data_IF_598529645081
#
_entry.id   IF_598529645081
#
_cell.length_a   1.000
_cell.length_b   1.000
_cell.length_c   1.000
_cell.angle_alpha   90.00
_cell.angle_beta   90.00
_cell.angle_gamma   90.00
#
_symmetry.space_group_name_H-M   'P 1'
#
loop_
_entity.id
_entity.type
_entity.pdbx_description
1 polymer ?
#
# COMPACT_ATOMS: atom_id res chain seq x y z
N UNK A 1 -15.53 -18.95 51.24
CA UNK A 1 -16.61 -19.42 50.69
C UNK A 1 -16.38 -18.80 49.27
N UNK A 2 -15.68 -19.68 48.31
CA UNK A 2 -16.40 -20.70 47.21
C UNK A 2 -17.33 -19.26 46.17
N UNK A 3 -17.08 -19.42 44.59
CA UNK A 3 -17.67 -19.99 43.64
C UNK A 3 -17.01 -20.21 42.32
N UNK A 4 -16.86 -21.53 42.21
CA UNK A 4 -16.62 -22.35 41.24
C UNK A 4 -16.84 -21.41 39.64
N UNK A 5 -15.36 -21.41 38.93
CA UNK A 5 -15.84 -21.88 37.24
C UNK A 5 -16.91 -22.22 36.58
N UNK A 6 -17.17 -21.33 35.46
CA UNK A 6 -17.52 -22.75 34.19
C UNK A 6 -16.72 -21.73 33.07
N UNK A 7 -15.94 -21.87 32.63
CA UNK A 7 -15.36 -22.41 31.33
C UNK A 7 -16.57 -22.74 30.32
N UNK A 8 -16.34 -21.89 28.80
CA UNK A 8 -16.58 -22.38 27.82
C UNK A 8 -15.57 -22.01 26.52
N UNK A 9 -14.87 -21.70 26.16
CA UNK A 9 -14.52 -22.33 24.55
C UNK A 9 -14.89 -21.71 23.75
N UNK A 10 -14.04 -21.00 22.75
CA UNK A 10 -12.70 -21.22 22.31
C UNK A 10 -12.67 -20.17 21.48
N UNK A 11 -10.98 -19.63 21.93
CA UNK A 11 -10.01 -20.19 20.90
C UNK A 11 -9.97 -19.59 19.98
N UNK A 12 -8.90 -17.86 20.00
CA UNK A 12 -8.11 -17.05 19.65
C UNK A 12 -6.96 -16.41 20.06
N UNK A 13 -5.92 -17.60 20.22
CA UNK A 13 -4.57 -17.38 20.71
C UNK A 13 -4.17 -16.74 19.05
N UNK A 14 -3.12 -15.61 19.37
CA UNK A 14 -2.26 -14.97 18.37
C UNK A 14 -3.35 -13.93 17.35
N UNK A 15 -3.48 -12.49 18.31
CA UNK A 15 -3.60 -11.44 18.44
C UNK A 15 -1.95 -10.94 18.46
N UNK A 16 -1.24 -11.10 16.59
CA UNK A 16 0.09 -10.36 16.76
C UNK A 16 0.94 -9.56 17.58
N UNK A 17 1.73 -9.45 18.42
CA UNK A 17 2.11 -8.40 19.14
C UNK A 17 2.24 -7.05 18.62
N UNK A 18 2.89 -7.29 17.37
CA UNK A 18 3.28 -6.08 16.27
C UNK A 18 1.81 -4.93 16.62
N UNK A 19 0.36 -5.53 16.26
CA UNK A 19 -0.79 -4.20 15.76
C UNK A 19 -0.84 -3.79 16.68
N UNK A 20 -0.65 -3.87 17.94
CA UNK A 20 -1.50 -3.11 19.46
C UNK A 20 -0.21 -2.37 19.59
N UNK A 21 1.31 -2.54 19.09
CA UNK A 21 2.53 -1.56 19.96
C UNK A 21 1.98 -0.37 18.96
N UNK A 22 1.43 0.16 18.06
CA UNK A 22 1.44 1.42 17.35
C UNK A 22 0.24 2.30 17.74
N UNK A 23 -0.76 1.96 18.86
CA UNK A 23 -1.82 2.40 19.27
C UNK A 23 -1.14 3.11 20.73
N UNK A 24 -0.14 3.30 21.09
CA UNK A 24 -0.17 4.46 22.60
C UNK A 24 0.44 5.61 22.57
N UNK A 25 1.14 6.26 21.31
CA UNK A 25 0.95 7.56 21.30
C UNK A 25 1.04 8.66 20.13
N UNK A 26 -0.61 8.85 20.09
CA UNK A 26 -0.94 10.44 19.75
C UNK A 26 -2.83 10.35 20.54
N UNK A 27 -2.55 11.32 20.90
CA UNK A 27 -3.75 12.23 21.52
C UNK A 27 -4.90 12.16 21.05
N UNK A 28 -6.07 11.68 21.02
CA UNK A 28 -7.71 12.45 21.27
C UNK A 28 -7.55 13.19 19.89
N UNK A 29 -7.78 12.31 18.86
CA UNK A 29 -8.71 12.69 17.71
C UNK A 29 -8.76 11.29 16.99
N UNK A 30 -9.88 11.42 16.57
CA UNK A 30 -10.83 10.00 15.83
C UNK A 30 -9.71 9.22 15.06
N UNK A 31 -8.97 8.43 15.51
CA UNK A 31 -8.48 7.54 14.92
C UNK A 31 -9.70 7.00 13.88
N UNK A 32 -9.92 7.07 12.67
CA UNK A 32 -10.68 6.28 11.88
C UNK A 32 -9.51 5.44 11.63
N UNK A 33 -10.12 4.15 11.43
CA UNK A 33 -9.37 2.60 11.68
C UNK A 33 -9.80 2.97 9.76
N UNK A 34 -8.66 3.19 9.18
CA UNK A 34 -8.67 3.27 7.71
C UNK A 34 -9.08 1.88 7.08
N UNK A 35 -10.41 2.00 6.69
CA UNK A 35 -10.75 1.01 6.43
C UNK A 35 -10.05 -0.53 6.26
N UNK A 36 -10.23 -1.25 6.85
CA UNK A 36 -9.73 -2.16 6.70
C UNK A 36 -10.24 -3.25 5.19
N UNK A 37 -9.72 -3.32 4.35
CA UNK A 37 -9.99 -4.40 3.19
C UNK A 37 -10.36 -5.50 3.89
N UNK A 38 -11.66 -6.48 3.01
CA UNK A 38 -12.28 -7.62 3.35
C UNK A 38 -11.53 -8.53 2.67
N UNK A 39 -11.15 -9.73 2.97
CA UNK A 39 -10.36 -10.88 2.83
C UNK A 39 -10.93 -11.36 1.01
N UNK A 40 -12.15 -10.81 0.79
CA UNK A 40 -12.61 -11.00 -0.75
C UNK A 40 -12.36 -10.01 -1.54
N UNK A 41 -11.61 -8.70 -1.10
CA UNK A 41 -11.11 -7.74 -1.81
C UNK A 41 -9.54 -7.28 -1.80
N UNK A 42 -9.31 -8.38 -0.96
CA UNK A 42 -7.49 -8.67 -1.06
C UNK A 42 -7.61 -9.94 -2.46
N UNK A 43 -8.32 -10.86 -2.34
CA UNK A 43 -8.50 -11.70 -3.10
C UNK A 43 -8.71 -11.18 -4.66
N UNK A 44 -9.46 -10.66 -4.32
CA UNK A 44 -9.62 -10.00 -6.03
C UNK A 44 -8.19 -9.26 -6.45
N UNK A 45 -8.12 -8.10 -5.56
CA UNK A 45 -7.11 -7.16 -5.85
C UNK A 45 -5.64 -8.50 -6.00
N UNK A 46 -5.21 -9.42 -5.46
CA UNK A 46 -4.18 -10.34 -5.71
C UNK A 46 -4.11 -11.10 -7.01
N UNK A 47 -5.63 -11.23 -7.72
CA UNK A 47 -6.00 -11.78 -8.76
C UNK A 47 -6.21 -11.09 -10.02
N UNK A 48 -6.69 -9.84 -10.04
CA UNK A 48 -6.92 -9.19 -11.20
C UNK A 48 -5.27 -7.94 -11.41
N UNK A 49 -4.10 -7.86 -10.45
CA UNK A 49 -2.79 -7.14 -10.25
C UNK A 49 -2.60 -7.61 -11.92
N UNK A 50 -2.08 -6.98 -12.52
CA UNK A 50 -1.07 -7.11 -13.95
C UNK A 50 -0.12 -8.71 -13.23
N UNK A 51 0.04 -9.51 -14.01
CA UNK A 51 1.00 -10.31 -13.67
C UNK A 51 2.83 -9.84 -13.65
N UNK A 52 2.94 -8.72 -14.17
CA UNK A 52 4.17 -7.52 -14.26
C UNK A 52 4.47 -7.33 -12.82
N UNK A 53 3.70 -6.99 -11.95
CA UNK A 53 3.47 -6.18 -11.01
C UNK A 53 5.03 -7.39 -10.39
N UNK A 54 5.53 -6.41 -9.28
CA UNK A 54 6.61 -7.23 -8.07
C UNK A 54 5.81 -7.80 -7.35
N UNK A 55 6.33 -9.22 -6.70
CA UNK A 55 5.56 -9.75 -5.90
C UNK A 55 5.61 -8.95 -4.50
N UNK A 56 7.01 -8.09 -4.34
CA UNK A 56 6.92 -7.40 -3.10
C UNK A 56 5.48 -6.37 -3.06
N UNK A 57 5.35 -5.47 -4.08
CA UNK A 57 4.16 -4.63 -4.33
C UNK A 57 2.97 -5.33 -3.74
N UNK A 58 2.78 -6.60 -4.16
CA UNK A 58 0.97 -6.72 -4.46
C UNK A 58 0.92 -7.77 -2.81
N UNK A 59 1.76 -8.08 -2.23
CA UNK A 59 1.90 -8.35 -0.70
C UNK A 59 1.99 -7.76 0.07
N UNK A 60 2.76 -6.24 -0.26
CA UNK A 60 2.92 -5.13 0.64
C UNK A 60 1.69 -4.54 1.00
N UNK A 61 0.79 -4.23 -0.30
CA UNK A 61 -0.47 -3.77 0.30
C UNK A 61 -1.48 -4.66 0.17
N UNK A 62 -1.45 -6.17 0.19
CA UNK A 62 -2.50 -7.41 0.71
C UNK A 62 -2.58 -6.97 2.30
N UNK A 63 -1.14 -7.03 3.16
CA UNK A 63 -1.07 -7.02 3.94
C UNK A 63 -1.09 -5.36 5.23
N UNK A 64 -0.68 -4.43 4.73
CA UNK A 64 -1.18 -3.18 5.01
C UNK A 64 -2.41 -2.41 4.20
N UNK A 65 -2.76 -3.26 3.40
CA UNK A 65 -4.54 -2.21 2.88
C UNK A 65 -3.66 -1.41 2.20
N UNK A 66 -3.64 0.00 3.17
CA UNK A 66 -3.20 1.29 2.80
C UNK A 66 -1.81 2.04 3.33
N UNK A 67 -0.87 2.69 2.66
CA UNK A 67 -0.11 3.17 3.48
C UNK A 67 0.48 4.36 3.08
N UNK A 68 0.26 5.36 3.72
CA UNK A 68 0.60 6.96 3.74
C UNK A 68 1.84 7.40 4.90
N UNK A 69 2.49 8.45 4.31
CA UNK A 69 3.38 9.35 5.14
C UNK A 69 4.79 10.05 4.46
N UNK A 70 5.63 10.62 5.26
CA UNK A 70 6.85 11.11 5.22
C UNK A 70 7.31 10.01 4.19
N UNK A 71 8.21 10.78 3.13
CA UNK A 71 9.92 10.15 2.41
C UNK A 71 10.64 11.07 3.34
N UNK A 72 12.31 10.46 3.71
CA UNK A 72 13.24 11.14 3.43
C UNK A 72 14.17 11.86 2.19
N UNK A 73 13.27 11.85 1.50
CA UNK A 73 13.76 12.61 0.05
C UNK A 73 12.83 12.49 -0.89
N UNK A 74 13.14 13.59 -1.20
CA UNK A 74 11.77 14.12 -3.07
C UNK A 74 11.20 12.72 -3.42
N UNK A 75 9.70 12.76 -3.48
CA UNK A 75 8.76 13.83 -3.70
C UNK A 75 8.59 13.88 -2.09
N UNK A 76 9.14 13.93 -0.64
CA UNK A 76 9.04 14.24 0.83
C UNK A 76 7.60 13.37 1.34
N UNK A 77 6.53 12.68 0.62
CA UNK A 77 4.97 12.14 1.07
C UNK A 77 5.00 11.52 0.20
N UNK A 78 4.46 10.02 0.48
CA UNK A 78 3.61 9.06 -0.31
C UNK A 78 2.19 8.82 0.12
N UNK A 79 1.88 7.88 -0.58
CA UNK A 79 0.07 7.66 -0.72
C UNK A 79 0.05 6.62 -1.49
N UNK A 80 -0.51 5.23 -0.72
CA UNK A 80 -0.34 3.75 -1.72
C UNK A 80 -1.95 3.78 -1.60
N UNK A 81 -2.55 4.03 -2.45
CA UNK A 81 -3.86 3.40 -3.01
C UNK A 81 -4.09 1.80 -2.09
N UNK A 82 -5.22 1.96 -1.81
CA UNK A 82 -6.13 0.90 -0.96
C UNK A 82 -5.84 -0.44 -1.79
N UNK A 83 -5.78 -1.50 -1.77
CA UNK A 83 -6.22 -2.85 -2.08
C UNK A 83 -7.67 -2.89 -3.29
N UNK A 84 -8.38 -2.47 -2.61
CA UNK A 84 -10.00 -2.25 -3.06
C UNK A 84 -10.12 -0.81 -4.15
N UNK A 85 -9.33 -0.38 -4.17
CA UNK A 85 -9.16 0.89 -4.90
C UNK A 85 -8.50 1.12 -6.13
N UNK A 86 -7.04 0.40 -5.63
CA UNK A 86 -6.07 0.28 -6.63
C UNK A 86 -6.51 0.37 -8.27
N UNK A 87 -7.31 -0.38 -8.37
CA UNK A 87 -8.03 -1.35 -9.79
C UNK A 87 -8.75 -0.21 -10.46
N UNK A 88 -9.64 0.38 -9.38
CA UNK A 88 -10.38 1.28 -9.74
C UNK A 88 -10.02 2.49 -10.06
N UNK A 89 -9.00 2.81 -9.64
CA UNK A 89 -8.45 3.97 -9.71
C UNK A 89 -7.52 3.66 -11.08
N UNK A 90 -6.94 3.17 -11.27
CA UNK A 90 -6.55 2.45 -12.58
C UNK A 90 -7.23 2.92 -14.00
N UNK A 91 -8.52 2.52 -14.01
CA UNK A 91 -9.31 2.50 -14.84
C UNK A 91 -10.13 4.11 -15.11
N UNK A 92 -10.48 4.49 -13.75
CA UNK A 92 -11.30 5.74 -13.76
C UNK A 92 -9.85 6.86 -14.08
N UNK A 93 -8.67 6.96 -14.30
CA UNK A 93 -7.66 8.13 -14.52
C UNK A 93 -7.31 7.23 -16.03
N UNK A 94 -7.54 6.30 -16.69
CA UNK A 94 -7.19 5.80 -17.91
C UNK A 94 -5.51 5.80 -17.89
N UNK A 95 -5.15 5.21 -17.25
CA UNK A 95 -3.69 4.71 -16.87
C UNK A 95 -3.12 4.18 -18.19
N UNK A 96 -3.77 3.29 -18.39
CA UNK A 96 -3.42 2.16 -19.58
C UNK A 96 -3.24 2.84 -20.81
N UNK A 97 -4.11 3.61 -21.18
CA UNK A 97 -4.44 4.58 -22.55
C UNK A 97 -3.48 5.65 -22.58
N UNK A 98 -2.90 6.18 -22.16
CA UNK A 98 -1.98 7.23 -21.32
C UNK A 98 -0.79 6.82 -21.54
N UNK A 99 -0.17 6.07 -20.28
CA UNK A 99 0.73 5.11 -20.07
C UNK A 99 0.71 3.63 -19.65
N UNK A 100 0.42 2.88 -21.10
CA UNK A 100 0.24 1.61 -21.09
C UNK A 100 1.47 0.69 -20.42
N UNK A 101 1.89 0.96 -20.47
CA UNK A 101 3.60 0.47 -20.17
C UNK A 101 3.81 0.71 -18.04
N UNK A 102 2.96 1.48 -17.89
CA UNK A 102 3.02 1.38 -16.05
C UNK A 102 1.80 1.22 -15.80
N UNK A 103 1.89 1.11 -14.06
CA UNK A 103 0.46 0.97 -13.40
C UNK A 103 1.12 1.58 -12.17
N UNK A 104 -0.75 2.38 -11.88
CA UNK A 104 -0.32 3.46 -11.06
C UNK A 104 -0.80 2.48 -9.62
N UNK A 105 -0.17 3.10 -8.39
CA UNK A 105 0.07 3.00 -6.67
C UNK A 105 -0.47 3.31 -5.97
N UNK A 106 -0.31 4.75 -6.19
CA UNK A 106 -0.40 6.04 -5.22
C UNK A 106 -0.17 7.11 -5.57
N UNK A 107 0.10 8.19 -4.92
CA UNK A 107 0.02 9.36 -5.57
C UNK A 107 1.42 9.89 -4.03
N UNK A 108 1.59 11.05 -4.35
CA UNK A 108 2.76 12.10 -3.19
C UNK A 108 1.92 13.52 -2.80
N UNK A 109 0.32 12.81 -2.63
CA UNK A 109 -0.66 13.65 -2.14
C UNK A 109 -0.87 15.34 -2.28
N UNK A 110 -0.39 15.06 -4.05
CA UNK A 110 -0.75 16.59 -5.24
C UNK A 110 -0.71 16.14 -6.44
N UNK A 111 -0.24 16.59 -7.23
CA UNK A 111 -0.18 16.62 -9.00
C UNK A 111 0.17 15.42 -9.08
N UNK A 112 1.01 14.65 -8.98
CA UNK A 112 1.76 13.53 -9.55
C UNK A 112 1.29 11.97 -8.61
N UNK A 113 1.04 10.61 -9.40
CA UNK A 113 1.10 9.59 -9.40
C UNK A 113 2.47 8.97 -9.13
N UNK A 114 2.56 8.14 -8.06
CA UNK A 114 3.18 6.90 -8.44
C UNK A 114 2.82 5.85 -9.35
N UNK A 115 4.16 5.55 -10.42
CA UNK A 115 3.51 4.14 -10.91
C UNK A 115 4.96 3.32 -11.10
N UNK A 116 4.90 1.67 -11.46
CA UNK A 116 5.56 1.08 -11.22
C UNK A 116 5.57 0.82 -12.88
N UNK A 117 6.50 0.93 -13.36
CA UNK A 117 6.78 0.19 -15.10
C UNK A 117 6.52 -1.27 -14.96
N UNK A 118 6.22 -1.74 -15.88
CA UNK A 118 5.95 -3.20 -15.49
C UNK A 118 6.87 -3.88 -16.73
N UNK A 119 7.48 -3.38 -17.33
CA UNK A 119 9.07 -3.99 -17.67
C UNK A 119 10.06 -3.70 -17.17
N UNK A 120 10.47 -2.69 -16.72
CA UNK A 120 11.75 -2.66 -15.66
C UNK A 120 11.82 -2.89 -14.31
N UNK A 121 10.59 -2.72 -13.77
CA UNK A 121 10.08 -3.13 -12.46
C UNK A 121 10.40 -1.76 -11.57
N UNK A 122 10.77 -0.50 -11.97
CA UNK A 122 10.77 0.08 -11.36
C UNK A 122 10.19 1.61 -11.06
N UNK A 123 10.11 2.17 -9.65
CA UNK A 123 8.83 3.44 -9.38
C UNK A 123 9.28 4.41 -10.07
N UNK A 124 8.45 5.26 -10.46
CA UNK A 124 8.48 6.72 -11.39
C UNK A 124 7.23 7.81 -10.46
N UNK A 125 7.46 8.50 -10.71
CA UNK A 125 6.26 9.58 -10.69
C UNK A 125 5.99 10.46 -12.15
N UNK A 126 4.71 10.15 -12.02
CA UNK A 126 4.21 11.03 -13.33
C UNK A 126 2.92 11.83 -12.99
N UNK A 127 2.88 13.30 -13.83
CA UNK A 127 1.30 14.11 -13.12
C UNK A 127 0.48 13.73 -13.74
N UNK A 128 -0.58 13.77 -13.29
CA UNK A 128 -2.05 13.16 -13.43
C UNK A 128 -2.30 14.06 -14.58
N UNK A 129 -1.74 15.16 -14.75
CA UNK A 129 -2.06 15.84 -16.23
C UNK A 129 -0.54 16.61 -16.49
N UNK A 130 -0.27 16.42 -17.54
CA UNK A 130 -0.72 15.64 -18.49
C UNK A 130 -0.82 14.08 -19.30
N UNK A 131 0.00 13.50 -17.49
CA UNK A 131 0.39 11.96 -17.83
C UNK A 131 0.98 11.41 -18.91
N UNK A 132 2.57 12.05 -19.08
CA UNK A 132 2.59 11.70 -20.46
C UNK A 132 3.93 10.71 -20.34
N UNK A 133 4.63 9.63 -20.43
CA UNK A 133 5.76 8.73 -20.12
C UNK A 133 7.35 9.83 -20.03
N UNK A 134 7.12 10.57 -21.00
CA UNK A 134 8.41 11.72 -21.04
C UNK A 134 8.58 12.63 -19.64
N UNK A 135 7.16 12.66 -19.14
CA UNK A 135 7.68 14.15 -17.85
C UNK A 135 7.85 12.80 -16.54
N UNK A 136 7.87 11.86 -16.93
CA UNK A 136 8.38 10.71 -15.76
C UNK A 136 9.98 11.21 -14.88
N UNK A 137 9.69 11.05 -13.63
CA UNK A 137 10.91 11.10 -12.92
C UNK A 137 11.08 9.50 -11.60
N UNK A 138 12.55 9.41 -11.86
CA UNK A 138 12.71 8.25 -11.56
C UNK A 138 13.20 8.38 -10.37
N UNK A 139 12.01 7.72 -9.23
CA UNK A 139 12.16 7.68 -7.98
C UNK A 139 12.63 6.65 -7.29
N UNK A 140 12.66 5.40 -7.57
CA UNK A 140 13.14 4.59 -6.76
C UNK A 140 13.38 2.96 -7.95
N UNK A 141 14.62 2.52 -7.90
CA UNK A 141 15.09 1.64 -8.77
C UNK A 141 14.34 -0.06 -8.37
N UNK A 142 13.23 0.01 -7.57
CA UNK A 142 12.38 -0.77 -6.91
C UNK A 142 11.32 -0.82 -6.05
N UNK A 143 10.31 -1.00 -5.88
CA UNK A 143 9.16 -0.63 -5.06
C UNK A 143 9.98 -1.60 -3.52
N UNK A 144 11.05 -2.47 -3.90
CA UNK A 144 12.32 -2.40 -2.48
C UNK A 144 12.73 -1.66 -1.90
N UNK A 145 13.23 -1.14 -2.68
CA UNK A 145 13.88 -0.15 -2.64
C UNK A 145 12.94 1.11 -1.52
N UNK A 146 11.51 1.18 -2.27
CA UNK A 146 10.99 2.27 -2.20
C UNK A 146 10.40 1.89 -0.77
N UNK A 147 9.72 1.05 -0.29
CA UNK A 147 9.39 0.70 0.90
C UNK A 147 10.64 0.47 2.05
N UNK A 148 11.70 0.46 1.69
CA UNK A 148 13.17 0.82 2.59
C UNK A 148 12.88 2.33 3.20
N UNK A 149 12.71 2.94 2.26
CA UNK A 149 12.62 4.27 2.10
C UNK A 149 11.52 4.97 3.39
N UNK A 150 10.62 4.57 3.01
CA UNK A 150 9.34 4.55 4.06
C UNK A 150 9.90 3.87 5.41
N UNK A 151 10.46 3.39 5.65
CA UNK A 151 11.68 3.45 6.92
C UNK A 151 10.58 1.69 7.03
N UNK A 152 10.38 0.64 6.43
CA UNK A 152 9.97 -0.31 6.50
C UNK A 152 11.22 -1.59 6.11
N UNK A 153 11.20 -2.48 7.28
CA UNK A 153 12.08 -3.31 7.62
C UNK A 153 11.48 -4.59 7.14
N UNK A 154 11.96 -4.90 6.41
CA UNK A 154 11.37 -6.54 5.73
C UNK A 154 12.54 -7.35 6.52
N UNK A 155 12.07 -8.42 7.85
CA UNK A 155 12.97 -8.89 9.05
C UNK A 155 13.84 -9.80 7.83
N UNK A 156 15.06 -9.87 7.60
CA UNK A 156 16.20 -9.89 7.34
C UNK A 156 15.97 -11.44 7.84
N UNK A 157 15.04 -12.75 6.60
CA UNK A 157 15.35 -14.50 6.80
C UNK A 157 16.55 -14.65 6.71
#
# INVERSE_FOLDING_TARGET
>A
MQFKSFKKFIGYWLLDNFFIKKITHMTRGYLEIAQICTIEEIRNFKNDCPKELPDTYVNFIAENHSVEGDLPCNPFYFRLWKANEVMGNNVDYEVKDYIPTYFAIGDQGGGEMFVINLKDKKVYLIPFVPMDEEARIECFESFTVFIKKMGWRSEET
#
